data_IF_457179415336
#
_entry.id   IF_457179415336
#
_cell.length_a   1.000
_cell.length_b   1.000
_cell.length_c   1.000
_cell.angle_alpha   90.00
_cell.angle_beta   90.00
_cell.angle_gamma   90.00
#
_symmetry.space_group_name_H-M   'P 1'
#
loop_
_entity.id
_entity.type
_entity.pdbx_description
1 polymer ?
#
# COMPACT_ATOMS: atom_id res chain seq x y z
N UNK A 1 -1.52 -8.58 31.52
CA UNK A 1 -1.48 -6.94 30.62
C UNK A 1 -1.25 -6.92 29.35
N UNK A 2 -2.32 -6.76 28.63
CA UNK A 2 -1.94 -6.62 26.82
C UNK A 2 -0.72 -5.51 27.11
N UNK A 3 0.23 -5.68 26.69
CA UNK A 3 1.51 -4.53 26.40
C UNK A 3 1.42 -4.50 25.50
N UNK A 4 1.58 -2.85 24.54
CA UNK A 4 1.68 -2.69 23.31
C UNK A 4 0.52 -3.19 21.81
N UNK A 5 -0.25 -2.99 22.74
CA UNK A 5 -1.57 -3.12 20.98
C UNK A 5 -1.38 -1.56 20.47
N UNK A 6 -1.75 -1.46 19.20
CA UNK A 6 -1.68 -0.49 18.49
C UNK A 6 -2.23 0.68 18.86
N UNK A 7 -1.71 2.01 19.47
CA UNK A 7 -2.39 2.81 19.86
C UNK A 7 -2.84 4.35 18.77
N UNK A 8 -3.13 5.11 18.61
CA UNK A 8 -3.94 6.30 17.89
C UNK A 8 -2.22 6.98 17.65
N UNK A 9 -1.76 7.42 16.58
CA UNK A 9 -0.89 8.66 16.25
C UNK A 9 -0.97 9.68 17.09
N UNK A 10 -0.16 10.03 17.54
CA UNK A 10 -0.14 11.39 18.55
C UNK A 10 0.26 12.45 17.89
N UNK A 11 1.24 12.38 16.57
CA UNK A 11 2.17 13.34 15.87
C UNK A 11 0.63 13.11 14.51
N UNK A 12 0.96 14.75 14.42
CA UNK A 12 -0.13 14.92 13.07
C UNK A 12 0.91 15.12 11.69
N UNK A 13 2.18 15.56 12.20
CA UNK A 13 2.90 15.15 10.67
C UNK A 13 2.80 13.58 10.28
N UNK A 14 2.97 12.82 11.69
CA UNK A 14 3.16 11.20 11.46
C UNK A 14 1.97 10.29 10.70
N UNK A 15 1.01 11.11 11.12
CA UNK A 15 -0.22 11.00 10.54
C UNK A 15 -0.54 11.00 8.79
N UNK A 16 0.14 12.45 8.58
CA UNK A 16 -0.03 12.59 7.57
C UNK A 16 1.10 11.58 6.55
N UNK A 17 2.08 11.58 7.08
CA UNK A 17 3.27 11.04 6.35
C UNK A 17 2.68 9.71 6.18
N UNK A 18 2.17 8.45 6.93
CA UNK A 18 1.74 7.76 6.54
C UNK A 18 0.25 7.66 6.11
N UNK A 19 -0.56 8.28 6.35
CA UNK A 19 -1.63 8.55 5.61
C UNK A 19 -1.42 9.18 3.57
N UNK A 20 -0.40 9.85 3.35
CA UNK A 20 -0.25 10.00 2.11
C UNK A 20 0.52 8.81 0.97
N UNK A 21 1.21 8.14 1.73
CA UNK A 21 1.54 6.83 1.21
C UNK A 21 0.89 5.66 1.43
N UNK A 22 0.00 5.26 2.04
CA UNK A 22 -0.79 4.18 2.06
C UNK A 22 -1.46 4.03 0.86
N UNK A 23 -1.36 2.74 0.28
CA UNK A 23 -1.39 2.54 -1.18
C UNK A 23 -2.80 0.80 -1.12
N UNK A 24 -3.58 0.58 -1.87
CA UNK A 24 -4.15 -0.49 -2.12
C UNK A 24 -3.73 -1.56 -2.99
N UNK A 25 -4.34 -2.13 -3.38
CA UNK A 25 -3.53 -3.28 -3.92
C UNK A 25 -3.58 -3.25 -5.61
N UNK A 26 -2.04 -3.42 -5.67
CA UNK A 26 -1.90 -3.90 -7.33
C UNK A 26 -2.56 -3.95 -8.20
N UNK A 27 -3.33 -3.89 -9.04
CA UNK A 27 -4.06 -3.76 -10.03
C UNK A 27 -3.70 -3.63 -10.82
N UNK A 28 -2.61 -4.60 -12.25
CA UNK A 28 -2.01 -4.21 -13.50
C UNK A 28 -2.28 -5.45 -14.46
N UNK A 29 -2.66 -4.70 -15.69
CA UNK A 29 -2.64 -6.17 -16.66
C UNK A 29 -1.35 -5.48 -17.66
N UNK A 30 -0.13 -6.76 -17.94
CA UNK A 30 0.60 -6.31 -19.36
C UNK A 30 -0.11 -6.70 -20.17
N UNK A 31 -0.36 -5.39 -21.14
CA UNK A 31 -0.70 -5.58 -22.85
C UNK A 31 -0.13 -6.86 -23.35
N UNK A 32 0.39 -7.95 -23.04
CA UNK A 32 0.28 -9.00 -23.86
C UNK A 32 -0.71 -10.38 -23.96
N UNK A 33 -0.82 -10.09 -25.60
CA UNK A 33 -1.89 -11.50 -25.70
C UNK A 33 -0.74 -12.66 -25.42
N UNK A 34 -0.81 -13.99 -24.67
CA UNK A 34 -0.45 -14.88 -24.39
C UNK A 34 -1.78 -15.91 -24.20
N UNK A 35 -2.14 -16.77 -25.68
CA UNK A 35 -2.58 -17.72 -25.50
C UNK A 35 -1.68 -19.10 -26.06
N UNK A 36 -2.70 -19.89 -25.17
CA UNK A 36 -1.57 -21.74 -24.93
C UNK A 36 -1.86 -22.00 -26.14
N UNK A 37 -0.61 -22.82 -27.10
CA UNK A 37 -0.74 -23.86 -28.28
C UNK A 37 0.13 -22.90 -29.35
N UNK A 38 -0.47 -20.93 -28.88
CA UNK A 38 -0.15 -19.94 -30.12
C UNK A 38 0.67 -19.27 -29.94
N UNK A 39 1.06 -18.78 -29.05
CA UNK A 39 1.94 -17.75 -28.42
C UNK A 39 3.23 -18.26 -28.02
N UNK A 40 4.35 -17.53 -28.11
CA UNK A 40 5.67 -17.78 -27.31
C UNK A 40 5.95 -16.59 -25.93
N UNK A 41 6.62 -17.37 -25.04
CA UNK A 41 6.82 -16.42 -23.90
C UNK A 41 7.59 -15.20 -24.25
N UNK A 42 7.19 -14.00 -24.09
CA UNK A 42 7.67 -12.75 -23.95
C UNK A 42 8.59 -12.21 -22.86
N UNK A 43 9.94 -12.07 -23.25
CA UNK A 43 10.62 -11.64 -21.69
C UNK A 43 11.18 -9.79 -22.28
N UNK A 44 11.10 -9.32 -21.57
CA UNK A 44 11.51 -7.81 -21.52
C UNK A 44 12.98 -7.89 -20.96
N UNK A 45 14.27 -7.40 -21.89
CA UNK A 45 15.39 -7.29 -22.21
C UNK A 45 15.99 -5.74 -21.91
N UNK A 46 16.78 -5.45 -20.77
CA UNK A 46 17.38 -4.27 -20.42
C UNK A 46 18.68 -3.98 -20.96
N UNK A 47 18.81 -3.24 -22.28
CA UNK A 47 20.17 -2.66 -22.32
C UNK A 47 20.97 -1.86 -21.83
N UNK A 48 21.89 -2.06 -21.32
CA UNK A 48 22.43 -0.90 -20.10
C UNK A 48 23.14 0.02 -20.89
N UNK A 49 24.08 -0.06 -21.75
CA UNK A 49 24.80 0.86 -22.91
C UNK A 49 23.60 2.27 -23.48
N UNK A 50 22.71 1.20 -24.04
CA UNK A 50 21.75 2.31 -24.38
C UNK A 50 20.21 2.95 -23.61
N UNK A 51 20.82 2.11 -22.80
CA UNK A 51 19.63 2.42 -21.69
C UNK A 51 17.85 2.24 -22.40
N UNK A 52 17.54 1.50 -22.91
CA UNK A 52 16.52 1.01 -23.71
C UNK A 52 15.98 -0.29 -23.49
N UNK A 53 14.89 -0.60 -23.11
CA UNK A 53 13.83 -2.02 -22.37
C UNK A 53 13.98 -2.33 -24.08
N UNK A 54 13.77 -3.65 -24.76
CA UNK A 54 12.88 -4.59 -25.98
C UNK A 54 12.32 -6.00 -25.63
N UNK A 55 11.43 -6.19 -26.35
CA UNK A 55 10.59 -7.28 -26.04
C UNK A 55 11.38 -8.41 -26.86
N UNK A 56 11.69 -9.37 -26.24
CA UNK A 56 12.48 -10.47 -26.85
C UNK A 56 11.36 -11.85 -26.97
N UNK A 57 10.94 -12.43 -27.94
CA UNK A 57 10.23 -13.69 -28.12
C UNK A 57 11.17 -14.21 -28.40
N UNK A 58 10.92 -15.58 -26.85
CA UNK A 58 11.27 -17.06 -26.72
C UNK A 58 11.14 -17.98 -28.05
N UNK A 59 12.10 -18.85 -27.82
CA UNK A 59 11.46 -20.10 -28.49
C UNK A 59 10.62 -20.97 -27.78
N UNK A 60 10.06 -20.94 -26.81
CA UNK A 60 9.52 -21.48 -25.72
C UNK A 60 7.87 -21.39 -26.20
N UNK A 61 6.82 -21.95 -26.78
CA UNK A 61 6.13 -22.41 -26.62
C UNK A 61 4.96 -22.18 -25.61
N UNK A 62 3.62 -21.61 -25.45
CA UNK A 62 3.34 -21.13 -24.17
C UNK A 62 2.22 -22.47 -24.24
N UNK A 63 2.23 -23.54 -23.16
CA UNK A 63 1.43 -24.79 -23.24
C UNK A 63 0.23 -24.59 -21.82
N UNK A 64 0.43 -23.79 -20.80
CA UNK A 64 -0.36 -23.89 -19.88
C UNK A 64 -0.64 -22.35 -19.28
N UNK A 65 -1.36 -21.45 -19.10
CA UNK A 65 -1.96 -20.56 -17.80
C UNK A 65 -2.03 -20.96 -16.69
N UNK A 66 -1.17 -20.34 -15.62
CA UNK A 66 -2.40 -20.59 -14.61
C UNK A 66 -2.32 -19.61 -13.46
N UNK A 67 -3.44 -19.74 -12.90
CA UNK A 67 -3.81 -18.68 -11.86
C UNK A 67 -3.54 -18.61 -10.77
N UNK A 68 -3.03 -18.25 -9.74
CA UNK A 68 -2.51 -18.24 -8.54
C UNK A 68 -3.32 -17.47 -7.83
N UNK A 69 -3.93 -17.77 -6.47
CA UNK A 69 -4.30 -16.88 -5.45
C UNK A 69 -4.06 -16.95 -4.64
N UNK A 70 -4.13 -15.91 -3.29
CA UNK A 70 -3.87 -15.93 -1.85
C UNK A 70 -4.58 -16.02 -0.92
N UNK A 71 -4.82 -17.17 -0.31
CA UNK A 71 -6.00 -17.52 0.67
C UNK A 71 -5.66 -16.70 1.87
N UNK A 72 -6.92 -15.41 1.93
CA UNK A 72 -6.42 -14.32 3.00
C UNK A 72 -4.82 -13.77 2.76
N UNK A 73 -4.67 -13.10 2.09
CA UNK A 73 -3.31 -12.17 1.76
C UNK A 73 -3.17 -11.24 2.77
N UNK A 74 -4.10 -9.75 3.33
CA UNK A 74 -3.83 -9.25 4.48
C UNK A 74 -3.88 -9.90 5.80
N UNK A 75 -5.14 -10.68 6.35
CA UNK A 75 -4.71 -11.39 7.34
C UNK A 75 -3.31 -12.31 7.82
N UNK A 76 -3.40 -13.28 6.53
CA UNK A 76 -1.63 -13.62 6.65
C UNK A 76 -0.84 -12.67 7.21
N UNK A 77 -0.26 -11.91 6.56
CA UNK A 77 0.20 -10.91 7.06
C UNK A 77 0.06 -9.92 8.26
N UNK A 78 -1.00 -10.11 8.70
CA UNK A 78 -1.16 -9.20 10.08
C UNK A 78 -1.09 -10.65 10.93
N UNK A 79 -1.05 -11.84 10.66
CA UNK A 79 -1.18 -13.26 11.57
C UNK A 79 0.22 -13.34 12.56
N UNK A 80 1.25 -12.37 11.93
CA UNK A 80 2.41 -12.89 12.37
C UNK A 80 2.93 -14.10 12.83
N UNK A 81 2.20 -15.13 12.04
CA UNK A 81 3.04 -16.46 11.97
C UNK A 81 4.52 -16.35 11.79
N UNK A 82 5.60 -17.36 11.91
CA UNK A 82 6.76 -17.96 11.92
C UNK A 82 6.43 -18.50 10.27
N UNK A 83 7.66 -17.92 9.62
CA UNK A 83 7.68 -18.45 7.97
C UNK A 83 9.30 -18.25 7.66
N UNK A 84 9.49 -19.53 7.25
CA UNK A 84 10.98 -19.71 6.51
C UNK A 84 11.29 -18.88 5.89
N UNK A 85 10.33 -18.16 4.81
CA UNK A 85 10.97 -16.66 4.05
C UNK A 85 10.88 -15.68 4.20
N UNK A 86 10.08 -15.40 5.80
CA UNK A 86 10.37 -13.96 6.75
C UNK A 86 12.14 -13.97 7.21
N UNK A 87 12.96 -13.31 6.83
CA UNK A 87 13.91 -13.29 6.74
C UNK A 87 14.32 -12.47 8.25
N UNK A 88 13.00 -11.58 8.74
CA UNK A 88 13.47 -10.15 9.68
C UNK A 88 12.61 -10.75 11.06
N UNK A 89 13.11 -9.82 12.30
CA UNK A 89 12.48 -9.92 13.32
C UNK A 89 12.45 -11.60 13.70
N UNK A 90 13.40 -12.12 13.72
CA UNK A 90 13.76 -13.43 14.39
C UNK A 90 12.46 -14.30 13.61
N UNK A 91 12.17 -14.05 12.41
CA UNK A 91 11.26 -15.39 11.25
C UNK A 91 9.80 -14.69 11.08
N UNK A 92 9.58 -13.81 11.80
CA UNK A 92 8.09 -13.29 12.01
C UNK A 92 7.90 -12.16 11.36
N UNK A 93 6.93 -11.87 11.00
CA UNK A 93 6.54 -10.10 10.29
C UNK A 93 5.15 -9.86 11.56
N UNK A 94 6.29 -8.72 12.82
CA UNK A 94 5.51 -8.08 13.56
C UNK A 94 4.70 -6.83 13.01
N UNK A 95 3.87 -6.61 13.63
CA UNK A 95 3.03 -5.12 13.41
C UNK A 95 3.32 -4.25 14.23
N UNK A 96 3.09 -2.95 13.80
CA UNK A 96 3.59 -1.79 13.95
C UNK A 96 2.43 -1.26 15.13
N UNK A 97 3.12 -1.28 16.31
CA UNK A 97 2.41 -0.59 18.06
C UNK A 97 2.48 0.82 18.15
N UNK A 98 2.90 1.73 19.35
CA UNK A 98 2.78 3.19 19.30
C UNK A 98 4.44 3.71 18.95
N UNK A 99 3.93 4.64 18.60
CA UNK A 99 5.20 5.49 17.79
C UNK A 99 6.24 5.65 19.02
N UNK A 100 7.38 5.57 19.55
CA UNK A 100 8.51 5.83 20.02
C UNK A 100 9.49 6.49 19.86
N UNK A 101 9.63 7.40 18.69
CA UNK A 101 10.22 8.32 18.31
C UNK A 101 10.42 8.90 17.00
N UNK A 102 11.03 9.60 16.35
CA UNK A 102 11.37 10.66 15.27
C UNK A 102 12.31 10.97 15.32
N UNK A 103 13.08 10.60 14.37
CA UNK A 103 14.47 11.85 13.79
C UNK A 103 14.34 11.77 12.28
N UNK A 104 15.01 13.49 12.49
CA UNK A 104 14.72 14.42 11.00
C UNK A 104 16.50 14.00 10.79
N UNK A 105 16.75 14.39 9.22
CA UNK A 105 17.97 13.87 8.38
C UNK A 105 18.91 15.11 7.97
N UNK A 106 18.39 16.41 8.92
CA UNK A 106 18.81 17.48 8.64
C UNK A 106 20.16 18.04 8.76
N UNK A 107 21.21 17.00 8.99
CA UNK A 107 22.33 17.27 9.41
C UNK A 107 23.03 15.32 8.96
N UNK A 108 24.05 15.35 8.23
CA UNK A 108 24.56 14.81 7.94
C UNK A 108 25.26 13.38 9.33
N UNK A 109 25.33 13.72 10.35
CA UNK A 109 25.22 13.12 11.66
C UNK A 109 23.67 12.34 11.72
N UNK A 110 22.83 12.56 11.58
CA UNK A 110 21.43 12.19 11.66
C UNK A 110 21.12 10.91 10.40
N UNK A 111 21.40 12.08 9.44
CA UNK A 111 21.20 11.05 8.55
C UNK A 111 21.97 9.52 8.48
N UNK A 112 23.42 9.60 8.87
CA UNK A 112 23.96 8.55 9.51
C UNK A 112 23.32 7.37 10.50
N UNK A 113 22.93 8.22 11.47
CA UNK A 113 22.15 7.59 12.18
C UNK A 113 21.32 6.72 12.03
N UNK A 114 19.95 7.18 11.09
CA UNK A 114 19.07 6.99 10.46
C UNK A 114 19.50 5.88 9.50
N UNK A 115 20.35 6.01 8.57
CA UNK A 115 21.44 4.41 8.47
C UNK A 115 21.41 3.49 8.63
N UNK A 116 21.80 4.00 10.25
CA UNK A 116 22.40 3.00 11.31
C UNK A 116 21.15 1.93 11.36
N UNK A 117 20.05 2.51 11.59
CA UNK A 117 18.83 2.17 12.47
C UNK A 117 18.25 1.31 11.23
N UNK A 118 18.37 1.74 10.17
CA UNK A 118 17.60 1.13 8.42
C UNK A 118 18.83 -0.27 9.12
N UNK A 119 20.00 -0.12 8.71
CA UNK A 119 21.08 -1.35 8.65
C UNK A 119 21.53 -2.13 9.53
N UNK A 120 20.91 -1.64 10.84
CA UNK A 120 21.12 -2.42 12.13
C UNK A 120 20.86 -3.93 11.32
N UNK A 121 22.19 -5.15 11.83
CA UNK A 121 22.04 -5.88 12.11
C UNK A 121 20.79 -6.64 13.06
N UNK A 122 20.22 -6.35 14.06
CA UNK A 122 19.50 -6.09 14.73
C UNK A 122 18.05 -6.87 14.41
N UNK A 123 17.64 -6.36 13.05
CA UNK A 123 16.39 -6.05 12.26
C UNK A 123 15.90 -8.09 11.81
N UNK A 124 17.46 -8.87 12.21
CA UNK A 124 16.93 -10.39 11.37
C UNK A 124 17.06 -10.82 13.15
N UNK A 125 16.90 -10.19 13.96
CA UNK A 125 16.29 -11.00 14.87
C UNK A 125 15.12 -9.98 16.03
N UNK A 126 14.80 -10.62 17.00
CA UNK A 126 13.45 -10.54 18.24
C UNK A 126 13.96 -9.15 18.65
N UNK A 127 15.48 -8.49 18.54
CA UNK A 127 15.11 -6.83 18.84
C UNK A 127 15.46 -5.93 17.83
N UNK A 128 15.00 -6.84 16.75
CA UNK A 128 14.64 -5.73 15.52
C UNK A 128 13.42 -4.38 15.92
N UNK A 129 13.92 -3.37 15.75
CA UNK A 129 12.75 -2.42 15.64
C UNK A 129 12.21 -2.00 14.55
N UNK A 130 11.11 -1.70 14.56
CA UNK A 130 10.35 -1.22 13.40
C UNK A 130 10.17 0.30 12.70
N UNK A 131 9.91 0.93 12.06
CA UNK A 131 10.64 2.04 11.55
C UNK A 131 9.14 2.10 10.13
N UNK A 132 8.97 3.24 9.95
CA UNK A 132 8.88 4.21 9.11
C UNK A 132 9.80 4.98 8.65
N UNK A 133 10.45 4.79 7.26
CA UNK A 133 11.44 5.84 6.51
C UNK A 133 10.71 6.30 5.04
N UNK A 134 10.94 7.74 5.12
CA UNK A 134 11.41 8.51 3.97
C UNK A 134 12.62 8.78 3.75
N UNK A 135 12.65 8.05 2.38
CA UNK A 135 13.86 8.12 1.46
C UNK A 135 13.87 8.54 0.37
N UNK A 136 14.95 8.65 -0.63
CA UNK A 136 15.22 8.47 -2.01
C UNK A 136 15.92 7.13 -1.97
N UNK A 137 16.16 6.97 -2.94
CA UNK A 137 16.71 5.56 -3.66
C UNK A 137 16.38 4.88 -5.00
N UNK A 138 17.57 4.36 -5.61
CA UNK A 138 16.83 3.00 -6.35
C UNK A 138 17.43 1.72 -6.90
N UNK A 139 17.32 0.79 -7.36
CA UNK A 139 17.63 -0.37 -7.84
C UNK A 139 19.24 -0.08 -8.45
N UNK A 140 20.13 -0.58 -8.02
CA UNK A 140 21.64 -0.67 -8.47
C UNK A 140 21.14 -1.33 -10.10
N UNK A 141 22.14 -0.71 -10.68
CA UNK A 141 21.41 -0.87 -12.35
C UNK A 141 22.06 -2.08 -12.86
N UNK A 142 23.03 -3.24 -12.37
CA UNK A 142 23.51 -3.93 -12.62
C UNK A 142 22.24 -4.98 -12.54
N UNK A 143 21.34 -4.76 -11.73
CA UNK A 143 20.09 -5.79 -11.02
C UNK A 143 18.91 -5.32 -11.92
N UNK A 144 18.66 -4.26 -12.68
CA UNK A 144 17.20 -3.88 -13.26
C UNK A 144 17.12 -4.72 -13.92
N UNK A 145 17.76 -5.66 -14.78
CA UNK A 145 17.49 -6.68 -15.62
C UNK A 145 16.44 -7.86 -15.18
N UNK A 146 16.96 -7.88 -13.73
CA UNK A 146 16.42 -8.94 -12.86
C UNK A 146 14.67 -8.50 -12.51
N UNK A 147 14.60 -7.03 -12.15
CA UNK A 147 13.34 -6.27 -11.69
C UNK A 147 12.66 -6.13 -13.00
N UNK A 148 13.06 -5.56 -14.16
CA UNK A 148 12.63 -5.28 -15.59
C UNK A 148 11.03 -5.62 -15.94
N UNK A 149 10.36 -6.95 -15.20
CA UNK A 149 9.51 -7.42 -15.87
C UNK A 149 8.32 -6.90 -14.88
N UNK A 150 9.08 -6.75 -13.41
CA UNK A 150 8.21 -6.39 -12.37
C UNK A 150 8.64 -5.31 -10.86
N UNK A 151 9.26 -3.91 -11.56
CA UNK A 151 9.60 -3.78 -10.67
C UNK A 151 9.61 -3.23 -9.22
N UNK A 152 10.01 -3.05 -8.27
CA UNK A 152 9.80 -4.11 -7.02
C UNK A 152 9.30 -2.45 -5.84
N UNK A 153 9.29 -1.44 -6.69
CA UNK A 153 8.39 -0.12 -5.76
C UNK A 153 7.28 -0.06 -6.53
N UNK A 154 5.90 -0.39 -5.37
CA UNK A 154 4.72 0.28 -5.97
C UNK A 154 4.44 1.60 -5.08
N UNK A 155 3.73 2.10 -5.69
CA UNK A 155 3.71 3.66 -5.90
C UNK A 155 2.70 4.44 -6.58
N UNK A 156 1.96 5.31 -6.29
CA UNK A 156 0.74 6.00 -6.45
C UNK A 156 1.32 6.98 -7.67
N UNK A 157 1.59 7.12 -8.81
CA UNK A 157 2.65 7.68 -9.38
C UNK A 157 1.92 8.68 -10.56
N UNK A 158 1.55 9.88 -10.63
CA UNK A 158 1.09 10.78 -11.38
C UNK A 158 2.11 11.14 -12.69
N UNK A 159 1.45 10.62 -13.88
CA UNK A 159 2.08 10.85 -15.11
C UNK A 159 0.86 11.51 -16.27
N UNK A 160 1.23 12.30 -17.43
CA UNK A 160 0.68 12.68 -18.46
C UNK A 160 0.59 11.66 -19.79
N UNK A 161 -0.69 11.56 -20.24
CA UNK A 161 -0.93 10.47 -21.23
C UNK A 161 -0.87 10.99 -22.36
N UNK A 162 0.18 11.90 -22.71
CA UNK A 162 0.94 12.21 -23.90
C UNK A 162 2.01 10.94 -24.47
N UNK A 163 1.80 11.34 -26.14
CA UNK A 163 2.41 10.06 -26.74
C UNK A 163 3.60 9.83 -26.47
N UNK A 164 4.42 10.91 -25.95
CA UNK A 164 6.07 10.54 -25.77
C UNK A 164 6.00 9.65 -24.16
N UNK A 165 5.47 9.87 -23.65
CA UNK A 165 4.88 8.71 -22.04
C UNK A 165 4.45 7.56 -22.03
N UNK A 166 3.26 7.73 -23.01
CA UNK A 166 2.76 6.35 -22.91
C UNK A 166 3.18 5.41 -24.52
N UNK A 167 3.93 6.09 -25.39
CA UNK A 167 4.48 5.61 -26.21
C UNK A 167 2.75 5.96 -27.47
N UNK A 168 3.23 5.74 -28.70
CA UNK A 168 2.71 5.74 -29.89
C UNK A 168 1.53 5.05 -30.01
N UNK A 169 1.53 3.54 -29.58
CA UNK A 169 0.71 2.57 -29.99
C UNK A 169 -0.49 3.20 -28.85
N UNK A 170 -0.12 2.95 -27.53
CA UNK A 170 -1.65 3.68 -26.23
C UNK A 170 -2.25 4.71 -26.52
N UNK A 171 -1.12 5.30 -26.88
CA UNK A 171 -1.67 7.18 -27.70
C UNK A 171 -2.42 6.39 -28.55
N UNK A 172 -2.47 6.34 -29.56
CA UNK A 172 -3.65 5.96 -30.83
C UNK A 172 -4.66 4.99 -29.75
N UNK A 173 -4.53 4.16 -29.58
CA UNK A 173 -5.28 3.25 -28.80
C UNK A 173 -6.21 3.95 -27.75
N UNK A 174 -5.77 5.04 -27.40
CA UNK A 174 -6.72 6.00 -26.19
C UNK A 174 -7.22 6.62 -27.49
N UNK A 175 -7.08 7.15 -28.28
CA UNK A 175 -7.33 7.93 -29.33
C UNK A 175 -8.91 7.43 -30.19
N UNK A 176 -8.66 6.11 -30.47
CA UNK A 176 -9.66 5.77 -31.23
C UNK A 176 -10.52 4.57 -30.57
N UNK A 177 -10.45 5.06 -28.84
CA UNK A 177 -11.60 4.12 -28.20
C UNK A 177 -11.95 5.62 -27.62
N UNK A 178 -12.10 7.35 -28.00
CA UNK A 178 -12.78 8.10 -27.32
C UNK A 178 -11.90 8.26 -26.17
N UNK A 179 -11.16 7.77 -25.38
CA UNK A 179 -10.45 8.27 -24.25
C UNK A 179 -9.49 9.32 -24.54
N UNK A 180 -9.53 9.95 -23.38
CA UNK A 180 -8.86 11.18 -23.47
C UNK A 180 -7.47 11.20 -23.12
N UNK A 181 -6.72 11.72 -24.22
CA UNK A 181 -5.25 11.85 -23.97
C UNK A 181 -4.93 13.68 -23.32
N UNK A 182 -3.45 13.28 -23.18
CA UNK A 182 -2.61 14.65 -22.88
C UNK A 182 -3.22 15.53 -21.52
N UNK A 183 -3.86 14.16 -20.79
CA UNK A 183 -4.22 14.79 -19.42
C UNK A 183 -3.40 13.93 -18.17
N UNK A 184 -3.48 14.53 -17.10
CA UNK A 184 -2.59 14.01 -15.95
C UNK A 184 -3.67 13.03 -15.18
N UNK A 185 -2.73 11.81 -15.38
CA UNK A 185 -3.34 10.48 -14.35
C UNK A 185 -2.28 10.43 -13.26
N UNK A 186 -2.93 9.96 -12.09
CA UNK A 186 -2.50 8.85 -10.77
C UNK A 186 -3.68 7.61 -11.25
N UNK A 187 -2.13 6.70 -11.20
CA UNK A 187 -2.49 5.13 -11.04
C UNK A 187 -1.28 4.80 -10.33
N UNK A 188 -1.87 3.53 -9.26
CA UNK A 188 -0.30 2.73 -8.38
C UNK A 188 0.48 2.04 -9.75
N UNK A 189 1.33 2.46 -9.53
CA UNK A 189 2.11 1.55 -10.28
C UNK A 189 3.34 0.91 -9.95
N UNK A 190 4.45 0.04 -10.75
CA UNK A 190 5.59 -0.43 -10.72
C UNK A 190 6.81 0.32 -10.96
N UNK A 191 7.70 0.67 -10.17
CA UNK A 191 8.92 1.37 -10.29
C UNK A 191 10.56 1.13 -9.87
N UNK A 192 11.23 1.42 -10.59
CA UNK A 192 12.60 0.85 -10.41
C UNK A 192 13.43 2.02 -9.33
N UNK A 193 13.35 3.18 -8.88
CA UNK A 193 13.38 4.26 -8.18
C UNK A 193 12.58 5.18 -7.81
N UNK A 194 12.99 5.81 -6.92
CA UNK A 194 12.18 7.34 -6.14
C UNK A 194 11.94 8.01 -7.27
N UNK A 195 12.78 8.02 -8.27
CA UNK A 195 12.84 9.14 -9.02
C UNK A 195 13.49 10.25 -8.78
N UNK A 196 14.14 10.36 -7.94
CA UNK A 196 15.00 11.54 -7.23
C UNK A 196 13.20 12.17 -6.10
N UNK A 197 12.50 11.52 -5.77
CA UNK A 197 11.37 11.94 -4.52
C UNK A 197 11.76 11.35 -3.41
N UNK A 198 11.22 12.19 -2.51
CA UNK A 198 11.29 11.24 -1.11
C UNK A 198 10.07 10.68 -1.14
N UNK A 199 10.14 8.92 -0.81
CA UNK A 199 9.09 7.99 -0.91
C UNK A 199 9.32 7.09 0.82
N UNK A 200 7.90 7.30 1.34
CA UNK A 200 8.33 6.40 2.79
C UNK A 200 7.73 5.18 2.21
N UNK A 201 8.32 3.70 2.98
CA UNK A 201 8.71 3.08 3.37
C UNK A 201 8.42 1.84 4.53
N UNK A 202 7.65 1.05 4.40
CA UNK A 202 7.54 0.47 6.02
C UNK A 202 9.22 -0.43 6.09
N UNK A 203 9.32 -0.74 7.68
CA UNK A 203 10.87 -1.69 7.88
C UNK A 203 10.44 -2.98 6.78
N UNK A 204 9.90 -3.66 6.31
CA UNK A 204 9.32 -4.86 6.11
C UNK A 204 10.03 -4.58 4.67
N UNK A 205 9.17 -3.98 3.95
CA UNK A 205 9.27 -3.39 2.60
C UNK A 205 10.47 -2.97 2.39
N UNK A 206 11.26 -2.05 3.16
CA UNK A 206 12.20 -1.04 2.72
C UNK A 206 13.50 -2.25 2.92
N UNK A 207 13.31 -3.11 3.81
CA UNK A 207 14.39 -4.37 3.99
C UNK A 207 14.04 -5.08 2.87
N UNK A 208 13.10 -5.63 2.81
CA UNK A 208 13.17 -6.23 1.26
C UNK A 208 13.44 -5.69 0.23
N UNK A 209 13.41 -4.68 -0.05
CA UNK A 209 13.92 -3.46 -0.70
C UNK A 209 15.43 -3.95 -1.13
N UNK A 210 15.94 -3.31 -0.13
CA UNK A 210 17.84 -3.50 0.31
C UNK A 210 18.49 -5.20 -0.10
N UNK A 211 17.91 -6.24 0.77
CA UNK A 211 18.73 -7.31 1.17
C UNK A 211 17.90 -8.14 -0.12
N UNK A 212 16.97 -7.95 -0.91
CA UNK A 212 16.38 -8.93 -1.81
C UNK A 212 16.57 -8.28 -3.71
N UNK A 213 16.18 -6.44 -3.54
CA UNK A 213 16.29 -6.01 -4.76
C UNK A 213 17.60 -5.40 -5.04
N UNK A 214 18.40 -5.08 -4.28
CA UNK A 214 19.75 -4.71 -4.14
C UNK A 214 19.35 -2.95 -4.43
N UNK A 215 18.56 -2.58 -3.59
CA UNK A 215 17.98 -1.37 -3.71
C UNK A 215 19.06 -0.07 -2.82
N UNK A 216 20.01 0.90 -3.06
CA UNK A 216 20.32 1.91 -3.08
C UNK A 216 19.86 2.96 -2.53
N UNK A 217 20.04 3.35 -0.78
CA UNK A 217 19.68 4.51 -0.60
C UNK A 217 20.47 6.18 -0.44
N UNK A 218 20.15 6.54 -1.52
CA UNK A 218 20.73 7.57 -1.71
C UNK A 218 20.73 8.54 -1.00
N UNK A 219 19.17 9.31 -0.54
CA UNK A 219 19.44 10.22 0.97
C UNK A 219 18.15 9.72 1.72
N UNK A 220 18.32 10.52 2.93
CA UNK A 220 17.03 10.17 4.03
C UNK A 220 16.66 11.50 4.87
N UNK A 221 15.42 11.50 4.59
CA UNK A 221 14.65 12.71 5.03
C UNK A 221 14.28 12.59 6.31
N UNK A 222 13.90 11.07 6.98
CA UNK A 222 13.45 11.04 8.17
C UNK A 222 13.05 9.86 8.60
N UNK A 223 12.95 9.55 9.62
CA UNK A 223 12.56 8.39 10.48
C UNK A 223 11.71 8.06 11.47
N UNK A 224 10.52 7.26 11.55
CA UNK A 224 9.58 7.69 12.81
C UNK A 224 9.65 6.25 13.45
N UNK A 225 10.02 5.84 14.45
CA UNK A 225 10.43 4.61 15.08
C UNK A 225 9.00 4.00 15.32
N UNK A 226 8.96 2.88 16.02
CA UNK A 226 7.70 2.52 16.02
C UNK A 226 8.47 0.75 17.34
N UNK A 227 7.44 0.43 18.56
CA UNK A 227 7.31 -0.84 18.88
C UNK A 227 6.82 -1.90 18.10
N UNK A 228 6.67 -3.32 18.45
CA UNK A 228 6.26 -4.26 17.37
C UNK A 228 5.28 -4.83 18.68
N UNK A 229 4.52 -5.57 18.01
CA UNK A 229 3.41 -6.48 18.36
C UNK A 229 3.20 -7.52 17.74
N UNK A 230 2.60 -8.62 18.14
CA UNK A 230 1.89 -9.86 17.21
C UNK A 230 0.24 -9.88 17.98
N UNK A 231 -0.09 -9.50 18.96
CA UNK A 231 -1.28 -9.42 19.52
C UNK A 231 -2.30 -9.71 18.35
N UNK A 232 -2.49 -9.61 16.78
CA UNK A 232 -3.30 -9.77 16.05
C UNK A 232 -3.52 -11.41 15.90
N UNK A 233 -2.26 -12.27 16.29
CA UNK A 233 -1.93 -13.91 16.02
C UNK A 233 -3.37 -14.57 16.24
N UNK A 234 -3.39 -14.34 17.57
CA UNK A 234 -5.00 -15.32 18.08
C UNK A 234 -5.82 -15.04 17.59
N UNK A 235 -6.40 -13.66 16.91
CA UNK A 235 -7.63 -13.52 15.99
C UNK A 235 -7.51 -13.98 15.04
N UNK A 236 -6.45 -13.62 14.09
CA UNK A 236 -6.21 -14.05 13.01
C UNK A 236 -6.59 -15.90 12.85
N UNK A 237 -5.60 -16.46 13.95
CA UNK A 237 -5.35 -17.71 14.03
C UNK A 237 -6.84 -18.42 13.89
N UNK A 238 -7.93 -17.84 14.79
CA UNK A 238 -8.93 -18.50 15.78
C UNK A 238 -9.87 -18.68 14.29
N UNK A 239 -10.29 -17.26 13.64
CA UNK A 239 -10.89 -16.94 12.28
C UNK A 239 -10.20 -17.54 11.00
N UNK A 240 -9.20 -17.76 10.76
CA UNK A 240 -8.63 -18.58 9.80
C UNK A 240 -8.98 -20.50 9.69
N UNK A 241 -8.90 -20.79 11.07
CA UNK A 241 -9.10 -21.91 11.58
C UNK A 241 -10.64 -22.16 11.56
N UNK A 242 -11.65 -21.63 12.38
CA UNK A 242 -12.94 -21.46 11.73
C UNK A 242 -13.68 -21.38 10.70
N UNK A 243 -12.97 -20.08 9.52
CA UNK A 243 -12.82 -20.51 8.16
C UNK A 243 -12.67 -21.90 7.57
N UNK A 244 -12.01 -21.99 7.62
CA UNK A 244 -11.48 -23.32 7.04
C UNK A 244 -12.56 -24.51 7.77
N UNK A 245 -12.91 -24.81 9.17
CA UNK A 245 -14.17 -25.60 9.65
C UNK A 245 -15.14 -25.28 8.75
N UNK A 246 -15.43 -23.80 8.41
CA UNK A 246 -16.52 -23.71 7.76
C UNK A 246 -16.38 -24.33 6.24
N UNK A 247 -15.24 -24.39 5.81
CA UNK A 247 -15.53 -24.83 4.26
C UNK A 247 -15.93 -26.37 4.04
N UNK A 248 -15.20 -27.43 5.08
CA UNK A 248 -15.03 -28.38 5.67
C UNK A 248 -16.47 -28.83 5.71
N UNK A 249 -17.63 -28.42 6.34
CA UNK A 249 -18.86 -28.83 6.52
C UNK A 249 -19.48 -27.53 5.46
N UNK A 250 -18.90 -27.63 4.46
CA UNK A 250 -20.09 -27.02 3.49
C UNK A 250 -20.51 -25.44 3.96
N UNK A 251 -20.40 -24.85 5.05
CA UNK A 251 -21.19 -23.88 5.42
C UNK A 251 -20.46 -22.10 4.66
N UNK A 252 -21.23 -22.40 3.64
CA UNK A 252 -20.65 -21.00 2.61
C UNK A 252 -21.13 -19.26 2.95
N UNK A 253 -21.57 -19.29 4.08
CA UNK A 253 -22.46 -18.51 5.19
C UNK A 253 -21.56 -18.15 5.93
N UNK A 254 -21.08 -18.89 6.90
CA UNK A 254 -20.26 -18.70 8.09
C UNK A 254 -18.50 -18.78 7.03
N UNK A 255 -17.82 -19.60 6.36
CA UNK A 255 -16.96 -19.15 5.33
C UNK A 255 -16.89 -17.44 5.24
N UNK A 256 -17.88 -16.88 4.43
CA UNK A 256 -18.16 -15.69 4.12
C UNK A 256 -17.73 -14.97 5.01
N UNK A 257 -18.62 -14.91 6.28
CA UNK A 257 -18.71 -14.07 7.22
C UNK A 257 -17.29 -14.24 8.22
N UNK A 258 -16.23 -15.32 8.28
CA UNK A 258 -14.99 -15.07 8.26
C UNK A 258 -14.00 -14.35 7.37
N UNK A 259 -14.38 -14.69 6.59
CA UNK A 259 -13.51 -13.90 5.26
C UNK A 259 -13.95 -12.61 5.67
N UNK A 260 -14.88 -11.88 5.81
CA UNK A 260 -15.24 -10.41 5.83
C UNK A 260 -14.72 -10.24 6.80
N UNK A 261 -15.11 -10.91 8.07
CA UNK A 261 -14.31 -10.00 9.36
C UNK A 261 -13.15 -9.68 9.03
N UNK A 262 -12.12 -10.48 8.91
CA UNK A 262 -10.62 -10.61 8.66
C UNK A 262 -10.17 -9.71 7.72
N UNK A 263 -11.10 -9.81 6.62
CA UNK A 263 -10.77 -8.57 5.64
C UNK A 263 -11.33 -6.77 6.21
N UNK A 264 -12.16 -6.70 6.79
CA UNK A 264 -12.66 -5.38 7.38
C UNK A 264 -12.36 -5.08 8.83
N UNK A 265 -11.10 -5.87 9.59
CA UNK A 265 -10.49 -5.77 10.51
C UNK A 265 -9.27 -4.61 9.69
N UNK A 266 -9.02 -5.16 8.83
CA UNK A 266 -7.63 -4.35 8.15
C UNK A 266 -7.72 -3.15 7.35
N UNK A 267 -9.37 -3.23 6.66
CA UNK A 267 -9.82 -2.10 5.82
C UNK A 267 -10.71 -0.98 7.13
N UNK A 268 -10.81 -1.01 8.51
CA UNK A 268 -11.11 -0.27 9.76
C UNK A 268 -9.68 0.29 9.86
N UNK A 269 -8.82 -0.11 9.76
CA UNK A 269 -7.38 0.28 10.84
C UNK A 269 -6.80 1.71 9.75
N UNK A 270 -7.22 1.26 8.42
CA UNK A 270 -6.76 1.92 7.18
C UNK A 270 -7.70 3.04 6.92
N UNK A 271 -8.70 2.88 7.43
CA UNK A 271 -10.02 4.14 7.13
C UNK A 271 -9.76 5.62 7.02
N UNK A 272 -10.10 6.47 6.21
CA UNK A 272 -10.00 7.98 5.45
C UNK A 272 -11.32 8.71 6.21
N UNK A 273 -11.65 8.87 7.39
CA UNK A 273 -12.50 9.18 8.17
C UNK A 273 -12.75 10.80 7.77
N UNK A 274 -11.60 11.63 7.31
CA UNK A 274 -11.74 12.88 6.79
C UNK A 274 -12.36 13.23 5.38
N UNK A 275 -12.59 11.88 4.37
CA UNK A 275 -13.28 12.31 3.47
C UNK A 275 -14.96 11.55 3.63
N UNK A 276 -15.24 11.60 4.75
CA UNK A 276 -16.71 11.54 5.19
C UNK A 276 -17.68 12.33 5.04
N UNK A 277 -18.67 12.79 4.49
CA UNK A 277 -19.47 13.77 4.72
C UNK A 277 -20.72 13.20 5.96
N UNK A 278 -20.98 14.50 6.82
CA UNK A 278 -21.71 14.11 8.01
C UNK A 278 -23.19 14.39 7.43
N UNK A 279 -23.69 13.27 7.17
CA UNK A 279 -25.44 13.72 7.18
C UNK A 279 -26.12 13.54 8.20
N UNK A 280 -27.01 14.22 7.94
CA UNK A 280 -27.81 14.93 9.36
C UNK A 280 -29.28 14.83 8.58
N UNK A 281 -30.33 13.83 9.65
CA UNK A 281 -31.89 14.57 9.49
C UNK A 281 -31.88 15.79 10.29
N UNK A 282 -32.91 17.03 9.55
CA UNK A 282 -33.18 18.12 10.51
C UNK A 282 -34.43 18.75 9.96
N UNK A 283 -34.89 19.42 11.05
CA UNK A 283 -36.07 20.22 10.92
C UNK A 283 -35.66 21.18 10.44
N UNK A 284 -36.79 21.69 9.26
CA UNK A 284 -36.75 23.04 8.67
C UNK A 284 -36.20 23.92 9.38
N UNK A 285 -35.97 24.53 10.32
CA UNK A 285 -35.07 25.63 11.12
C UNK A 285 -33.37 25.64 11.95
N UNK A 286 -33.17 23.94 11.50
CA UNK A 286 -32.29 23.19 11.68
C UNK A 286 -31.31 23.21 10.26
N UNK A 287 -32.27 22.86 9.26
CA UNK A 287 -31.46 22.90 7.47
C UNK A 287 -31.41 24.43 7.52
N UNK A 288 -32.40 25.07 7.44
CA UNK A 288 -32.23 26.76 7.35
C UNK A 288 -30.65 27.02 7.85
N UNK A 289 -30.49 27.03 9.16
CA UNK A 289 -29.14 27.29 9.91
C UNK A 289 -27.82 26.71 9.28
N UNK A 290 -27.86 25.45 8.65
CA UNK A 290 -26.84 24.64 8.15
C UNK A 290 -26.62 25.01 6.77
N UNK A 291 -27.52 25.01 6.08
CA UNK A 291 -27.38 25.96 4.67
C UNK A 291 -25.73 27.36 4.52
N UNK A 292 -26.40 28.15 5.80
CA UNK A 292 -25.83 29.10 6.41
C UNK A 292 -24.18 29.11 6.42
N UNK A 293 -23.68 28.02 7.08
CA UNK A 293 -22.85 26.83 7.40
C UNK A 293 -21.61 26.70 5.84
N UNK A 294 -19.99 27.50 6.10
CA UNK A 294 -19.32 27.15 5.28
C UNK A 294 -19.19 25.48 4.98
N UNK A 295 -19.54 24.67 5.87
CA UNK A 295 -19.78 23.12 6.56
C UNK A 295 -21.18 22.45 5.11
N UNK A 296 -21.95 23.74 4.73
CA UNK A 296 -23.17 22.69 4.08
C UNK A 296 -22.65 22.52 2.57
N UNK A 297 -23.00 21.34 2.68
CA UNK A 297 -22.98 21.01 0.92
C UNK A 297 -24.15 20.88 -0.02
N UNK A 298 -25.43 20.06 0.86
CA UNK A 298 -26.31 19.49 -0.14
C UNK A 298 -27.75 19.24 0.74
N UNK A 299 -28.58 19.59 0.35
CA UNK A 299 -29.82 18.85 0.67
C UNK A 299 -30.99 18.13 0.64
N UNK A 300 -31.98 17.32 0.74
CA UNK A 300 -32.44 16.55 -0.05
C UNK A 300 -34.11 16.67 1.57
N UNK A 301 -35.21 17.26 0.59
CA UNK A 301 -36.18 17.17 1.38
C UNK A 301 -36.80 15.83 1.74
N UNK A 302 -37.17 15.53 2.68
CA UNK A 302 -37.94 14.18 2.94
C UNK A 302 -39.29 14.66 3.31
N UNK A 303 -39.57 15.56 3.63
CA UNK A 303 -41.18 15.97 4.21
C UNK A 303 -40.82 17.42 4.38
N UNK A 304 -42.37 17.92 5.00
CA UNK A 304 -42.86 18.98 5.02
C UNK A 304 -41.53 19.84 6.27
N UNK A 305 -41.00 19.18 6.99
CA UNK A 305 -40.34 19.27 8.45
C UNK A 305 -39.43 18.42 8.28
N UNK A 306 -38.47 17.82 7.41
CA UNK A 306 -37.57 16.99 7.53
C UNK A 306 -36.97 17.37 6.33
N UNK A 307 -35.27 17.17 6.27
CA UNK A 307 -34.54 17.07 4.94
C UNK A 307 -33.06 16.30 5.61
N UNK A 308 -32.34 15.61 5.13
CA UNK A 308 -31.45 15.19 4.33
C UNK A 308 -30.35 16.27 4.72
N UNK A 309 -29.44 16.72 5.33
CA UNK A 309 -28.84 17.89 5.02
C UNK A 309 -27.22 17.20 4.98
N UNK A 310 -26.45 17.52 3.85
CA UNK A 310 -25.16 16.84 3.76
C UNK A 310 -24.09 17.70 4.04
N UNK A 311 -22.87 17.70 5.18
CA UNK A 311 -21.91 18.69 5.51
C UNK A 311 -20.84 18.07 5.07
N UNK A 312 -19.18 18.62 4.92
CA UNK A 312 -18.23 18.70 5.12
C UNK A 312 -17.95 18.44 6.46
N UNK A 313 -17.15 17.72 7.16
CA UNK A 313 -16.68 17.55 8.19
C UNK A 313 -15.71 18.70 9.00
N UNK A 314 -15.53 19.82 9.71
CA UNK A 314 -14.72 20.57 10.23
C UNK A 314 -13.74 20.15 10.81
N UNK A 315 -14.19 19.02 11.88
CA UNK A 315 -13.03 18.75 12.43
C UNK A 315 -13.16 16.63 12.44
N UNK A 316 -11.84 16.34 11.91
CA UNK A 316 -12.04 14.92 11.86
C UNK A 316 -10.89 14.14 12.69
N UNK A 317 -11.03 13.23 13.59
CA UNK A 317 -9.82 12.31 14.65
C UNK A 317 -9.92 10.83 13.77
N UNK A 318 -8.64 10.46 13.85
CA UNK A 318 -8.15 8.98 13.55
C UNK A 318 -8.49 8.67 15.23
N UNK A 319 -9.34 7.23 14.82
CA UNK A 319 -9.65 6.96 16.77
C UNK A 319 -8.92 5.23 16.09
N UNK A 320 -8.23 4.87 14.71
CA UNK A 320 -8.01 3.85 14.45
C UNK A 320 -6.11 3.66 14.48
N UNK A 321 -5.64 2.90 14.25
CA UNK A 321 -3.94 2.60 14.53
C UNK A 321 -3.65 2.86 12.87
N UNK A 322 -4.04 3.97 12.58
CA UNK A 322 -3.61 4.44 11.02
C UNK A 322 -1.87 3.00 10.68
N UNK A 323 -0.89 3.21 11.36
CA UNK A 323 0.36 2.43 11.16
C UNK A 323 0.13 1.23 10.90
N UNK A 324 -1.00 0.20 11.34
CA UNK A 324 -1.17 -1.43 10.98
C UNK A 324 -1.47 -1.45 9.58
N UNK A 325 -2.06 -0.24 8.89
CA UNK A 325 -2.69 -0.24 7.35
C UNK A 325 -1.35 0.11 6.68
N UNK A 326 0.24 0.29 7.17
CA UNK A 326 0.93 0.65 6.10
C UNK A 326 2.08 -0.34 5.97
N UNK A 327 1.92 -1.30 4.98
CA UNK A 327 2.86 -2.40 4.45
C UNK A 327 4.02 -2.11 3.30
#
# INVERSE_FOLDING_TARGET
MIRCLPTNLTDIDVYHLIRKWITGGLSNVMHRVNRSGIDFFKRLYYNKEAKKVTVLTTDHRITHVVGVDFNSLYPSVMSSEPHKFIKYTGGKMCIYGSQTGKIMGDTDHQKQTILRIINSKKRFTQEGRLFIAEVKGHIQEDYLKDFINFPPILRNYEFTTDERTIGSYMYSHMKDNTIKTDQKQRKLTNLSSTMGEYMAFSSYYLWFLIDDCHFIIDDVKQIVLFNKHDQFNSFIKEYTKNRIEAKLDENKGQEQFFKIVMNSSYGSDGMNTEKYHKVKIMNRRQTERAIRSNSFMDEQKISDDSCIVQMNPEHCSCKTPLQVAFF
#
